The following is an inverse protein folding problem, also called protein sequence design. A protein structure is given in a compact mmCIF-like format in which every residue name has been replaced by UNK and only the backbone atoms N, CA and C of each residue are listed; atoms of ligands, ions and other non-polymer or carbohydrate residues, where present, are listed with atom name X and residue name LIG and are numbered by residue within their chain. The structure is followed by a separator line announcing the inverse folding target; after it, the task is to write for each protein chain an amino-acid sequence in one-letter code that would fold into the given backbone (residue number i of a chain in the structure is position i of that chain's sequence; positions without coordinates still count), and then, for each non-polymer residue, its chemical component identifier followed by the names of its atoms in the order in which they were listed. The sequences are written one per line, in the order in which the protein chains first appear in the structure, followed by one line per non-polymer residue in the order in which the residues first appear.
data_IF_097168953108
#
_entry.id   IF_097168953108
#
_cell.length_a   1.000
_cell.length_b   1.000
_cell.length_c   1.000
_cell.angle_alpha   90.00
_cell.angle_beta   90.00
_cell.angle_gamma   90.00
#
_symmetry.space_group_name_H-M   'P 1'
#
loop_
_entity.id
_entity.type
_entity.pdbx_description
1 polymer ?
#
# COMPACT_ATOMS: atom_id res chain seq x y z
N UNK A 1 19.18 -28.32 -7.08
CA UNK A 1 20.13 -26.81 -6.93
C UNK A 1 19.13 -25.74 -6.74
N UNK A 2 18.47 -25.44 -6.09
CA UNK A 2 17.21 -24.80 -6.63
C UNK A 2 17.07 -23.44 -5.00
N UNK A 3 18.64 -23.44 -4.04
CA UNK A 3 18.20 -22.52 -3.06
C UNK A 3 19.05 -20.97 -3.01
N UNK A 4 19.04 -20.78 -4.38
CA UNK A 4 19.84 -19.23 -4.23
C UNK A 4 18.78 -18.60 -4.92
N UNK A 5 17.54 -19.07 -5.63
CA UNK A 5 16.32 -18.41 -6.62
C UNK A 5 15.06 -18.10 -5.63
N UNK A 6 15.26 -18.38 -4.16
CA UNK A 6 13.83 -18.19 -3.37
C UNK A 6 13.51 -16.70 -2.65
N UNK A 7 14.98 -16.06 -2.54
CA UNK A 7 14.71 -14.80 -2.12
C UNK A 7 14.99 -14.01 -3.23
N UNK A 8 14.79 -14.38 -4.30
CA UNK A 8 14.71 -12.85 -5.23
C UNK A 8 13.56 -13.03 -5.86
N UNK A 9 13.42 -14.37 -6.28
CA UNK A 9 11.91 -14.59 -6.40
C UNK A 9 10.72 -13.82 -5.49
N UNK A 10 11.09 -14.21 -4.22
CA UNK A 10 10.38 -13.41 -3.56
C UNK A 10 9.87 -11.97 -3.14
N UNK A 11 11.17 -11.56 -3.68
CA UNK A 11 11.42 -10.23 -3.27
C UNK A 11 10.85 -9.25 -5.15
N UNK A 12 10.82 -10.13 -6.23
CA UNK A 12 10.47 -9.73 -7.03
C UNK A 12 8.30 -10.02 -6.86
N UNK A 13 8.42 -11.09 -6.52
CA UNK A 13 6.90 -10.95 -5.93
C UNK A 13 6.28 -9.95 -5.32
N UNK A 14 6.70 -9.58 -4.04
CA UNK A 14 6.91 -8.78 -3.41
C UNK A 14 6.73 -7.46 -3.68
N UNK A 15 7.24 -7.06 -4.77
CA UNK A 15 8.07 -5.84 -4.93
C UNK A 15 6.36 -5.43 -6.02
N UNK A 16 6.41 -6.72 -6.93
CA UNK A 16 4.82 -6.85 -7.94
C UNK A 16 3.85 -6.15 -7.49
N UNK A 17 3.71 -7.03 -6.25
CA UNK A 17 2.31 -6.85 -4.97
C UNK A 17 2.73 -5.41 -4.43
N UNK A 18 3.43 -4.94 -4.46
CA UNK A 18 3.75 -3.67 -3.19
C UNK A 18 2.97 -2.54 -4.73
N UNK A 19 3.32 -2.63 -5.54
CA UNK A 19 3.07 -2.25 -6.92
C UNK A 19 3.72 -0.35 -7.02
N UNK A 20 4.47 -0.21 -6.37
CA UNK A 20 5.32 1.20 -6.42
C UNK A 20 5.09 2.23 -7.66
N UNK A 21 4.59 1.05 -8.60
CA UNK A 21 4.59 2.08 -9.99
C UNK A 21 3.59 2.70 -9.66
N UNK A 22 2.30 1.36 -9.56
CA UNK A 22 0.75 1.89 -9.44
C UNK A 22 0.67 3.30 -8.72
N UNK A 23 1.40 2.96 -7.39
CA UNK A 23 1.05 3.92 -6.77
C UNK A 23 1.93 5.40 -6.45
N UNK A 24 2.46 5.60 -7.75
CA UNK A 24 3.09 6.53 -8.01
C UNK A 24 1.64 8.03 -8.24
N UNK A 25 0.66 7.86 -8.82
CA UNK A 25 -0.27 8.31 -9.31
C UNK A 25 -1.31 8.81 -8.37
N UNK A 26 -1.20 8.05 -7.30
CA UNK A 26 -2.07 8.50 -6.04
C UNK A 26 -0.95 9.27 -4.87
N UNK A 27 -0.13 8.82 -4.94
CA UNK A 27 0.85 9.67 -4.14
C UNK A 27 0.93 10.87 -4.44
N UNK A 28 1.04 11.10 -5.68
CA UNK A 28 0.96 12.17 -6.26
C UNK A 28 -0.20 13.39 -5.90
N UNK A 29 -1.52 12.76 -6.29
CA UNK A 29 -2.81 13.32 -5.70
C UNK A 29 -2.89 13.75 -4.39
N UNK A 30 -2.52 12.54 -3.24
CA UNK A 30 -2.28 12.76 -1.81
C UNK A 30 -1.67 14.04 -1.59
N UNK A 31 -0.38 14.39 -2.29
CA UNK A 31 0.67 15.28 -2.40
C UNK A 31 1.08 16.79 -2.85
N UNK A 32 -0.47 16.94 -3.72
CA UNK A 32 -1.11 18.16 -3.75
C UNK A 32 -1.16 19.05 -3.07
N UNK A 33 -0.13 19.73 -3.42
CA UNK A 33 -0.72 21.29 -2.55
C UNK A 33 0.48 21.60 -1.69
N UNK A 34 0.83 20.48 -1.10
CA UNK A 34 2.36 20.17 -0.34
C UNK A 34 3.57 20.54 -1.01
N UNK A 35 4.52 21.66 -0.40
CA UNK A 35 6.14 21.87 -0.52
C UNK A 35 6.74 21.31 -0.91
N UNK A 36 7.39 20.16 -2.10
CA UNK A 36 8.17 19.34 -2.51
C UNK A 36 9.15 18.98 -1.62
N UNK A 37 9.64 19.72 -0.85
CA UNK A 37 10.57 19.39 0.39
C UNK A 37 9.96 18.66 1.25
N UNK A 38 8.69 19.12 1.75
CA UNK A 38 8.00 18.06 2.50
C UNK A 38 7.26 17.09 2.41
N UNK A 39 7.38 16.95 0.64
CA UNK A 39 6.67 15.82 0.08
C UNK A 39 7.47 15.07 0.49
N UNK A 40 8.74 14.75 0.03
CA UNK A 40 10.13 13.86 0.90
C UNK A 40 9.73 13.31 1.81
N UNK A 41 9.88 14.12 2.90
CA UNK A 41 9.82 13.65 4.44
C UNK A 41 8.59 12.91 4.86
N UNK A 42 7.29 13.19 3.89
CA UNK A 42 6.01 12.44 4.22
C UNK A 42 6.08 11.32 3.37
N UNK A 43 6.71 10.68 2.20
CA UNK A 43 7.44 9.90 1.79
C UNK A 43 8.39 8.80 2.61
N UNK A 44 8.77 9.30 2.93
CA UNK A 44 9.96 8.86 3.81
C UNK A 44 9.18 8.02 5.00
N UNK A 45 8.83 8.99 5.69
CA UNK A 45 7.92 8.25 7.03
C UNK A 45 6.99 7.35 6.75
N UNK A 46 5.79 7.72 5.58
CA UNK A 46 5.18 6.73 5.40
C UNK A 46 5.58 5.41 4.67
N UNK A 47 6.73 5.30 3.99
CA UNK A 47 7.24 4.28 3.47
C UNK A 47 8.72 3.61 4.96
N UNK A 48 8.51 3.91 5.85
CA UNK A 48 9.40 3.59 7.18
C UNK A 48 8.07 2.74 8.38
N UNK A 49 6.85 3.35 8.22
CA UNK A 49 5.63 2.96 8.56
C UNK A 49 5.45 1.66 8.08
N UNK A 50 5.08 1.77 6.84
CA UNK A 50 4.82 0.58 6.29
C UNK A 50 5.65 -0.63 6.41
N UNK A 51 7.19 -0.41 6.18
CA UNK A 51 8.12 -1.23 6.68
C UNK A 51 7.93 -2.05 7.96
N UNK A 52 7.62 -1.17 8.96
CA UNK A 52 7.56 -1.37 9.90
C UNK A 52 6.81 -2.34 10.12
N UNK A 53 4.91 -1.59 9.79
CA UNK A 53 3.95 -2.42 9.56
C UNK A 53 4.37 -4.06 9.27
N UNK A 54 4.62 -4.07 7.74
CA UNK A 54 5.41 -5.17 7.06
C UNK A 54 5.79 -6.43 8.01
N UNK A 55 7.17 -5.83 8.52
CA UNK A 55 8.14 -6.49 9.12
C UNK A 55 6.91 -6.58 10.20
N UNK A 56 6.70 -6.08 11.21
CA UNK A 56 5.68 -6.23 12.43
C UNK A 56 4.48 -8.10 12.00
N UNK A 57 3.91 -7.70 10.86
CA UNK A 57 3.03 -8.58 10.57
C UNK A 57 3.67 -9.78 9.88
N UNK A 58 4.65 -10.25 10.08
CA UNK A 58 5.37 -11.22 9.38
C UNK A 58 5.96 -12.12 11.05
N UNK A 59 5.90 -11.83 11.62
CA UNK A 59 6.26 -11.94 13.35
C UNK A 59 5.21 -12.25 14.15
N UNK A 60 3.80 -11.35 14.03
CA UNK A 60 2.62 -11.23 14.50
C UNK A 60 1.11 -11.32 14.19
N UNK A 61 1.45 -11.34 12.75
CA UNK A 61 0.20 -11.35 11.54
C UNK A 61 -0.54 -12.88 12.02
N UNK A 62 -0.23 -13.95 11.98
CA UNK A 62 -1.16 -15.03 12.32
C UNK A 62 -1.49 -15.17 13.71
N UNK A 63 -0.25 -15.20 15.00
CA UNK A 63 -0.83 -15.04 16.35
C UNK A 63 -1.75 -14.10 16.42
N UNK A 64 -1.65 -12.84 15.86
CA UNK A 64 -2.71 -11.42 16.23
C UNK A 64 -4.08 -12.27 15.43
N UNK A 65 -4.15 -12.34 14.12
CA UNK A 65 -5.06 -12.98 13.58
C UNK A 65 -6.03 -13.60 14.24
N UNK A 66 -5.29 -15.12 14.87
CA UNK A 66 -5.81 -15.86 15.87
C UNK A 66 -6.05 -15.45 17.11
N UNK A 67 -5.84 -14.61 18.11
CA UNK A 67 -6.03 -14.19 19.11
C UNK A 67 -7.34 -13.10 18.72
N UNK A 68 -7.14 -12.62 17.75
CA UNK A 68 -8.34 -12.05 17.59
C UNK A 68 -9.69 -12.64 17.14
N UNK A 69 -9.62 -14.07 16.83
CA UNK A 69 -10.43 -14.89 16.42
C UNK A 69 -10.70 -14.20 14.37
N UNK A 70 -9.54 -13.68 13.96
CA UNK A 70 -10.06 -13.14 12.91
C UNK A 70 -9.56 -13.95 11.58
N UNK A 71 -10.56 -13.98 10.62
CA UNK A 71 -10.02 -14.46 9.31
C UNK A 71 -9.37 -13.63 8.51
N UNK A 72 -8.65 -14.49 7.31
CA UNK A 72 -7.96 -13.78 6.72
C UNK A 72 -8.62 -13.01 5.75
N UNK A 73 -9.95 -13.31 5.04
CA UNK A 73 -10.70 -12.88 4.80
C UNK A 73 -11.55 -11.55 5.11
N UNK A 74 -11.43 -11.57 6.67
CA UNK A 74 -11.93 -9.98 7.22
C UNK A 74 -11.13 -9.02 7.31
N UNK A 75 -9.56 -9.38 6.84
CA UNK A 75 -8.32 -8.25 6.54
C UNK A 75 -8.54 -7.60 5.31
N UNK A 76 -8.98 -8.74 4.48
CA UNK A 76 -8.96 -8.55 2.69
C UNK A 76 -10.30 -7.75 2.84
N UNK A 77 -11.63 -8.13 3.19
CA UNK A 77 -13.11 -7.22 3.21
C UNK A 77 -12.70 -6.11 3.89
N UNK A 78 -12.04 -5.60 5.02
CA UNK A 78 -11.67 -4.55 5.77
C UNK A 78 -11.15 -3.75 4.84
N UNK A 79 -9.57 -4.56 4.13
CA UNK A 79 -8.63 -3.61 3.07
C UNK A 79 -9.62 -3.00 1.97
N UNK A 80 -11.14 -3.91 1.50
CA UNK A 80 -11.40 -3.10 0.03
C UNK A 80 -12.14 -1.95 0.61
N UNK A 81 -13.04 -1.86 1.65
CA UNK A 81 -13.88 -1.05 2.40
C UNK A 81 -12.77 0.10 2.35
N UNK A 82 -11.97 0.03 2.93
CA UNK A 82 -10.70 1.08 3.11
C UNK A 82 -10.70 2.11 1.90
N UNK A 83 -9.85 0.93 0.49
CA UNK A 83 -9.31 1.68 -0.62
C UNK A 83 -10.78 1.98 -1.35
N UNK A 84 -11.97 1.38 -0.98
CA UNK A 84 -13.63 1.63 -1.64
C UNK A 84 -13.20 3.29 -1.31
N UNK A 85 -13.61 3.32 0.31
CA UNK A 85 -13.84 4.96 0.40
C UNK A 85 -12.50 5.98 -0.12
N UNK A 86 -11.49 5.57 -0.09
CA UNK A 86 -10.54 6.34 -0.65
C UNK A 86 -10.85 6.61 -2.21
N UNK A 87 -10.64 5.51 -2.85
CA UNK A 87 -10.99 5.68 -4.32
C UNK A 87 -12.51 6.39 -4.69
N UNK A 88 -13.14 6.20 -3.73
CA UNK A 88 -15.16 7.07 -4.13
C UNK A 88 -14.03 8.94 -3.76
N UNK A 89 -13.32 9.20 -2.70
CA UNK A 89 -12.75 10.59 -2.23
C UNK A 89 -12.05 11.25 -3.62
N UNK A 90 -11.61 10.42 -4.16
CA UNK A 90 -10.60 10.78 -5.50
C UNK A 90 -10.91 10.85 -6.51
N UNK A 91 -12.88 10.02 -6.88
CA UNK A 91 -13.61 10.32 -8.02
C UNK A 91 -14.15 11.65 -7.40
N UNK A 92 -15.00 12.02 -6.52
CA UNK A 92 -15.60 12.99 -5.96
C UNK A 92 -15.09 13.59 -4.74
N UNK A 93 -14.07 14.61 -5.35
CA UNK A 93 -13.30 15.29 -4.30
C UNK A 93 -14.11 16.27 -3.74
N UNK A 94 -14.55 16.36 -2.63
CA UNK A 94 -15.23 17.38 -1.51
C UNK A 94 -14.19 19.12 -1.56
N UNK A 95 -15.26 19.69 -1.55
CA UNK A 95 -14.53 21.17 -1.59
C UNK A 95 -13.70 21.63 -0.20
N UNK A 96 -13.81 20.65 0.70
CA UNK A 96 -12.68 20.51 1.64
C UNK A 96 -11.30 19.55 1.55
N UNK A 97 -10.96 19.35 0.12
CA UNK A 97 -9.84 18.34 -0.10
C UNK A 97 -10.16 17.05 -0.01
N UNK A 98 -9.62 15.90 -0.15
CA UNK A 98 -9.40 14.73 0.41
C UNK A 98 -9.75 14.32 1.81
N UNK A 99 -8.90 15.01 2.25
CA UNK A 99 -8.51 14.85 3.85
C UNK A 99 -9.47 15.64 4.72
N UNK A 100 -10.24 17.22 4.02
CA UNK A 100 -10.68 17.53 5.23
C UNK A 100 -9.74 18.92 5.46
N UNK A 101 -9.61 20.23 5.42
CA UNK A 101 -8.85 21.35 5.90
C UNK A 101 -9.09 21.05 7.75
N UNK A 102 -7.88 20.35 8.11
CA UNK A 102 -7.62 21.36 9.42
C UNK A 102 -6.25 21.93 9.49
N UNK A 103 -7.12 23.57 9.86
CA UNK A 103 -5.64 24.64 9.37
C UNK A 103 -5.01 24.53 10.71
N UNK A 104 -3.61 24.33 10.16
CA UNK A 104 -2.37 24.49 10.66
C UNK A 104 -1.82 23.15 11.54
N UNK A 105 -2.88 21.68 11.63
CA UNK A 105 -2.32 20.52 11.79
C UNK A 105 -1.67 19.76 10.66
N UNK A 106 -1.09 18.94 11.02
CA UNK A 106 -0.16 18.16 10.02
C UNK A 106 -1.85 17.25 9.92
N UNK A 107 -2.00 16.77 8.88
CA UNK A 107 -3.08 15.71 8.36
C UNK A 107 -2.96 14.35 9.31
N UNK A 108 -3.73 14.28 9.76
CA UNK A 108 -3.92 12.84 10.68
C UNK A 108 -3.79 12.18 9.24
N UNK A 109 -3.21 11.90 8.56
CA UNK A 109 -2.75 10.41 7.45
C UNK A 109 -3.35 9.18 8.57
N UNK A 110 -4.36 9.21 8.53
CA UNK A 110 -4.82 7.59 8.52
C UNK A 110 -3.91 6.82 7.61
N UNK A 111 -2.73 5.83 8.22
CA UNK A 111 -1.99 5.55 7.44
C UNK A 111 -2.17 5.12 5.72
N UNK A 112 -1.98 6.14 4.85
CA UNK A 112 -2.29 5.47 3.51
C UNK A 112 -1.61 4.43 3.02
N UNK A 113 -0.47 4.80 3.94
CA UNK A 113 1.07 3.36 3.60
C UNK A 113 0.27 2.02 3.80
N UNK A 114 -1.06 2.29 4.86
CA UNK A 114 -1.95 0.50 5.48
C UNK A 114 -2.62 0.11 4.43
N UNK A 115 -3.29 0.88 3.52
CA UNK A 115 -4.23 0.23 2.95
C UNK A 115 -3.80 0.32 1.65
N UNK A 116 -2.87 1.14 1.30
CA UNK A 116 -1.99 0.89 -0.42
C UNK A 116 -0.74 0.52 -0.58
N UNK A 117 0.42 0.10 0.97
CA UNK A 117 1.45 -0.52 0.85
C UNK A 117 1.69 -1.48 1.40
N UNK A 118 0.72 -1.66 2.15
CA UNK A 118 0.51 -3.11 3.37
C UNK A 118 -0.50 -3.29 2.71
N UNK A 119 -0.76 -3.60 1.27
CA UNK A 119 -2.41 -4.10 1.00
C UNK A 119 -2.31 -5.38 0.91
N UNK A 120 -3.76 -5.70 1.30
CA UNK A 120 -4.15 -7.31 1.85
C UNK A 120 -3.26 -8.15 1.09
N UNK A 121 -2.87 -7.82 -0.06
CA UNK A 121 -2.77 -9.03 -1.47
C UNK A 121 -1.26 -9.67 -1.04
N UNK A 122 -0.31 -8.18 -0.14
CA UNK A 122 1.06 -8.10 0.38
C UNK A 122 0.59 -8.88 1.59
N UNK A 123 0.05 -8.64 2.44
CA UNK A 123 -0.33 -9.63 3.85
C UNK A 123 -0.80 -10.80 3.66
N UNK A 124 -1.68 -11.29 2.77
CA UNK A 124 -2.15 -12.48 2.27
C UNK A 124 -0.34 -13.22 1.65
N UNK A 125 0.01 -12.72 0.83
CA UNK A 125 0.86 -13.11 0.21
C UNK A 125 2.16 -13.74 1.47
N UNK A 126 2.38 -12.40 2.34
CA UNK A 126 3.22 -12.50 3.60
C UNK A 126 2.59 -13.88 4.54
N UNK A 127 1.52 -14.26 4.68
CA UNK A 127 1.07 -15.02 5.90
C UNK A 127 0.91 -16.59 4.69
N UNK A 128 0.72 -16.74 3.36
CA UNK A 128 0.68 -17.66 2.48
C UNK A 128 2.56 -18.50 2.86
N UNK A 129 3.10 -17.44 2.26
CA UNK A 129 5.01 -17.48 2.45
C UNK A 129 5.39 -18.10 3.67
N UNK A 130 4.80 -17.58 4.91
CA UNK A 130 5.05 -17.91 6.02
C UNK A 130 4.65 -19.39 6.49
N UNK A 131 4.22 -20.35 5.68
CA UNK A 131 3.23 -21.03 5.98
C UNK A 131 3.77 -22.73 5.02
N UNK A 132 4.52 -22.06 3.61
CA UNK A 132 5.49 -23.01 3.46
C UNK A 132 6.97 -22.81 3.96
N UNK A 133 7.09 -24.63 4.42
CA UNK A 133 7.97 -25.13 4.75
C UNK A 133 9.61 -24.85 4.02
N UNK A 134 10.47 -24.53 4.64
CA UNK A 134 11.69 -24.64 4.38
C UNK A 134 12.61 -22.46 3.77
N UNK A 135 11.18 -22.14 4.23
CA UNK A 135 12.19 -20.31 3.73
C UNK A 135 12.37 -19.91 5.57
N UNK A 136 13.81 -20.02 5.97
CA UNK A 136 13.73 -19.40 7.17
C UNK A 136 13.00 -18.16 7.55
N UNK A 137 12.44 -17.58 8.30
CA UNK A 137 11.57 -15.66 8.54
C UNK A 137 12.24 -14.71 8.04
N UNK A 138 13.87 -14.84 8.39
CA UNK A 138 15.16 -14.01 7.87
C UNK A 138 14.86 -13.78 6.76
N UNK A 139 14.78 -14.71 5.68
CA UNK A 139 15.03 -14.63 4.41
C UNK A 139 13.62 -14.17 3.88
N UNK A 140 12.77 -14.28 4.64
CA UNK A 140 11.37 -13.82 3.90
C UNK A 140 11.37 -12.10 4.03
N UNK A 141 12.04 -11.37 5.61
CA UNK A 141 12.51 -10.05 6.03
C UNK A 141 13.16 -10.08 5.05
N UNK A 142 14.35 -10.41 4.80
CA UNK A 142 15.08 -10.04 3.56
C UNK A 142 14.52 -9.54 1.74
N UNK A 143 14.02 -10.63 1.87
CA UNK A 143 13.04 -10.19 0.52
C UNK A 143 12.59 -8.99 0.48
N UNK A 144 11.55 -8.83 1.73
CA UNK A 144 10.56 -7.76 1.81
C UNK A 144 11.39 -6.02 1.94
N UNK A 145 12.97 -6.09 2.50
CA UNK A 145 13.54 -5.23 2.44
C UNK A 145 14.34 -5.05 1.36
N UNK A 146 14.34 -6.04 0.11
CA UNK A 146 14.98 -5.82 -0.53
C UNK A 146 14.03 -5.10 -1.81
N UNK A 147 12.73 -5.88 -1.60
CA UNK A 147 10.99 -5.02 -2.40
C UNK A 147 11.03 -3.87 -1.78
N UNK A 148 11.38 -3.47 -0.60
CA UNK A 148 10.63 -2.06 0.16
C UNK A 148 12.02 -0.92 -0.72
N UNK A 149 13.22 -1.53 -0.44
CA UNK A 149 14.08 -0.68 -0.75
C UNK A 149 13.97 -0.48 -2.49
N UNK A 150 13.70 -1.03 -3.18
CA UNK A 150 13.18 -1.00 -4.92
C UNK A 150 11.95 0.12 -4.73
N UNK A 151 10.72 -0.17 -3.97
CA UNK A 151 9.73 0.52 -4.21
C UNK A 151 10.22 2.01 -3.70
N UNK A 152 11.46 2.19 -2.58
CA UNK A 152 11.24 3.21 -2.37
C UNK A 152 12.53 4.09 -3.37
N UNK A 153 13.54 3.89 -3.29
CA UNK A 153 13.74 4.46 -4.82
C UNK A 153 12.65 4.87 -5.92
N UNK A 154 12.15 3.99 -6.34
CA UNK A 154 10.81 4.57 -7.39
C UNK A 154 10.29 5.50 -6.69
N UNK A 155 9.56 5.69 -5.83
CA UNK A 155 8.27 6.50 -4.93
C UNK A 155 9.07 7.65 -4.36
N UNK A 156 10.49 8.02 -3.80
CA UNK A 156 11.08 8.86 -4.06
C UNK A 156 11.08 9.86 -4.97
N UNK A 157 11.36 9.13 -6.51
CA UNK A 157 11.52 10.04 -7.23
C UNK A 157 10.06 10.43 -8.10
N UNK A 158 8.74 9.80 -7.45
CA UNK A 158 7.57 10.40 -8.03
C UNK A 158 7.33 12.03 -7.66
N UNK A 159 7.64 12.61 -6.63
CA UNK A 159 7.22 13.68 -6.93
C UNK A 159 7.93 14.55 -7.84
N UNK A 160 9.08 13.99 -8.33
CA UNK A 160 9.60 15.11 -9.52
C UNK A 160 8.87 14.91 -10.75
N UNK A 161 7.59 13.89 -11.18
CA UNK A 161 6.63 13.93 -11.63
C UNK A 161 5.26 14.90 -11.76
N UNK A 162 5.43 15.43 -10.49
CA UNK A 162 4.63 16.59 -9.98
C UNK A 162 4.77 17.72 -10.86
N UNK A 163 6.16 18.34 -10.95
CA UNK A 163 6.56 19.69 -12.09
C UNK A 163 6.23 18.64 -13.28
N UNK A 164 6.59 17.65 -13.73
CA UNK A 164 5.91 17.29 -15.13
C UNK A 164 4.04 17.99 -15.41
N UNK A 165 3.92 16.82 -14.80
CA UNK A 165 1.91 17.29 -14.53
C UNK A 165 1.65 18.60 -14.26
N UNK A 166 1.18 19.50 -15.18
CA UNK A 166 0.55 20.51 -14.67
C UNK A 166 -0.74 20.02 -14.03
N UNK A 167 -1.26 21.18 -13.32
CA UNK A 167 -2.36 21.09 -12.28
C UNK A 167 -3.55 20.38 -13.24
N UNK A 168 -3.67 20.42 -14.22
CA UNK A 168 -5.04 19.53 -14.69
C UNK A 168 -4.93 18.29 -14.33
N UNK A 169 -3.44 18.22 -15.28
CA UNK A 169 -3.18 16.80 -15.28
C UNK A 169 -3.16 15.68 -13.99
N UNK A 170 -2.70 16.40 -12.88
CA UNK A 170 -3.03 15.88 -11.57
C UNK A 170 -4.36 15.61 -11.29
N UNK A 171 -5.43 17.00 -11.57
CA UNK A 171 -7.19 16.04 -11.33
C UNK A 171 -7.01 14.84 -12.46
N UNK A 172 -7.11 15.10 -13.42
CA UNK A 172 -7.57 13.40 -14.70
C UNK A 172 -7.00 12.68 -13.74
N UNK A 173 -5.62 12.45 -13.35
CA UNK A 173 -4.68 11.15 -12.79
C UNK A 173 -5.39 10.87 -11.40
N UNK A 174 -5.95 11.30 -10.57
CA UNK A 174 -6.50 11.51 -9.35
C UNK A 174 -7.83 11.18 -9.58
N UNK A 175 -8.68 11.26 -10.88
CA UNK A 175 -10.38 10.72 -10.79
C UNK A 175 -9.24 8.99 -11.22
N UNK A 176 -8.70 9.08 -12.32
CA UNK A 176 -8.64 7.99 -12.93
C UNK A 176 -7.99 6.85 -11.94
N UNK A 177 -7.18 7.20 -11.17
CA UNK A 177 -6.50 6.49 -9.99
C UNK A 177 -7.95 5.86 -9.26
N UNK A 178 -8.48 7.01 -8.62
CA UNK A 178 -9.39 6.66 -7.96
C UNK A 178 -10.57 5.61 -8.21
N UNK A 179 -11.14 5.81 -10.25
CA UNK A 179 -11.60 4.73 -10.32
C UNK A 179 -10.95 3.05 -10.31
N UNK A 180 -9.76 3.42 -10.63
CA UNK A 180 -8.78 1.89 -10.45
C UNK A 180 -8.68 1.62 -9.13
N UNK A 181 -8.84 2.37 -7.78
CA UNK A 181 -9.03 1.98 -6.33
C UNK A 181 -10.33 1.20 -6.33
N UNK A 182 -11.31 1.70 -6.80
CA UNK A 182 -12.92 1.09 -6.54
C UNK A 182 -12.77 0.11 -7.28
N UNK A 183 -12.41 -0.63 -8.63
CA UNK A 183 -12.10 -1.72 -9.03
C UNK A 183 -11.31 -2.82 -8.32
N UNK A 184 -10.14 -2.29 -7.71
CA UNK A 184 -9.34 -3.24 -7.18
C UNK A 184 -10.36 -3.51 -5.56
N UNK A 185 -11.20 -2.44 -4.81
CA UNK A 185 -11.88 -2.33 -3.75
C UNK A 185 -12.92 -3.36 -3.81
N UNK A 186 -13.55 -3.34 -4.82
CA UNK A 186 -14.73 -4.71 -5.27
C UNK A 186 -13.91 -5.69 -5.81
N UNK A 187 -13.05 -6.19 -6.44
CA UNK A 187 -12.02 -7.10 -6.66
C UNK A 187 -11.51 -7.66 -5.33
N UNK A 188 -10.97 -7.15 -4.09
CA UNK A 188 -11.20 -7.77 -2.91
C UNK A 188 -12.56 -7.88 -1.88
N UNK A 189 -13.29 -7.60 -2.31
CA UNK A 189 -14.69 -7.81 -1.51
C UNK A 189 -14.97 -8.99 -2.16
N UNK A 190 -14.73 -9.18 -3.16
CA UNK A 190 -15.49 -10.07 -4.28
C UNK A 190 -14.20 -11.78 -4.11
N UNK A 191 -13.47 -11.52 -4.04
CA UNK A 191 -12.19 -12.57 -3.76
C UNK A 191 -12.31 -12.66 -2.28
N UNK A 192 -13.05 -11.53 -1.07
CA UNK A 192 -13.24 -12.33 0.29
C UNK A 192 -14.31 -12.87 0.40
N UNK A 193 -15.42 -12.50 -0.32
CA UNK A 193 -16.72 -13.12 -0.36
C UNK A 193 -16.57 -14.94 -1.00
N UNK A 194 -15.69 -14.73 -1.63
CA UNK A 194 -15.42 -16.28 -2.41
C UNK A 194 -14.71 -17.31 -1.80
N UNK A 195 -14.40 -16.87 -0.63
CA UNK A 195 -13.38 -17.72 0.27
C UNK A 195 -14.15 -18.15 1.62
N UNK A 196 -14.96 -17.35 1.58
CA UNK A 196 -16.36 -17.51 2.57
C UNK A 196 -17.28 -18.93 2.31
N UNK A 197 -17.69 -18.14 1.12
CA UNK A 197 -18.66 -19.37 0.48
C UNK A 197 -18.31 -20.99 -0.03
#
# INVERSE_FOLDING_TARGET
MESGNSIWSAAVLLFLLMDPIGNIPILLAVLKGIELKRQRTIIIRELLIALGILVFFIFTGRPMLNFMHLQKEAVTIAGGIILLIIGLRMIFPKPEGVMGQTPGGEPFLVPIAIPMIAGPSVLSMLILMSQGSTGNRVSLVLSLVIAWIMSFIILLVAPALIKVLKQRGLIALERFMGMILVMMAVQMLLDGFKQIL
#
